data_IF_280198794949
#
_entry.id   IF_280198794949
#
_cell.length_a   1.000
_cell.length_b   1.000
_cell.length_c   1.000
_cell.angle_alpha   90.00
_cell.angle_beta   90.00
_cell.angle_gamma   90.00
#
_symmetry.space_group_name_H-M   'P 1'
#
loop_
_entity.id
_entity.type
_entity.pdbx_description
1 polymer ?
#
# COMPACT_ATOMS: atom_id res chain seq x y z
N UNK A 1 7.75 5.28 23.75
CA UNK A 1 7.62 5.39 22.80
C UNK A 1 9.02 5.76 22.73
N UNK A 2 9.47 4.72 21.83
CA UNK A 2 11.40 4.47 21.61
C UNK A 2 11.33 4.74 19.93
N UNK A 3 12.21 6.42 20.43
CA UNK A 3 13.24 6.59 19.04
C UNK A 3 13.55 5.31 18.32
N UNK A 4 13.36 4.52 17.55
CA UNK A 4 14.40 4.10 16.88
C UNK A 4 15.00 4.38 15.83
N UNK A 5 15.95 5.16 15.76
CA UNK A 5 16.87 5.94 15.25
C UNK A 5 18.39 5.68 15.51
N UNK A 6 18.76 4.57 15.05
CA UNK A 6 20.21 4.42 15.12
C UNK A 6 20.52 4.53 13.78
N UNK A 7 21.18 5.61 13.66
CA UNK A 7 21.91 6.20 12.74
C UNK A 7 22.96 5.12 12.50
N UNK A 8 23.10 4.01 11.60
CA UNK A 8 24.58 3.64 11.25
C UNK A 8 24.65 4.25 9.71
N UNK A 9 25.70 4.79 9.38
CA UNK A 9 26.12 5.31 8.05
C UNK A 9 26.08 4.05 7.25
N UNK A 10 25.53 4.02 5.86
CA UNK A 10 25.33 3.00 5.16
C UNK A 10 26.61 3.17 4.62
N UNK A 11 27.25 2.04 4.72
CA UNK A 11 28.87 1.65 3.71
C UNK A 11 28.76 2.85 2.17
N UNK A 12 27.66 2.45 2.00
CA UNK A 12 27.71 3.52 0.72
C UNK A 12 27.27 4.95 0.63
N UNK A 13 26.77 5.47 1.80
CA UNK A 13 26.29 6.84 2.00
C UNK A 13 28.14 7.28 2.29
N UNK A 14 29.16 6.59 3.09
CA UNK A 14 30.23 6.86 3.37
C UNK A 14 31.18 6.79 2.13
N UNK A 15 31.03 5.19 1.08
CA UNK A 15 32.01 5.55 0.09
C UNK A 15 31.70 6.15 -0.93
N UNK A 16 30.56 6.81 -1.04
CA UNK A 16 30.11 7.91 -2.14
C UNK A 16 30.51 9.13 -1.39
N UNK A 17 30.70 9.64 -0.55
CA UNK A 17 31.50 11.07 0.45
C UNK A 17 32.31 10.81 0.11
N UNK A 18 33.16 9.74 0.12
CA UNK A 18 34.72 9.45 0.16
C UNK A 18 35.42 9.93 -1.02
N UNK A 19 34.57 9.09 -2.48
CA UNK A 19 35.12 9.38 -3.42
C UNK A 19 34.72 11.25 -3.93
N UNK A 20 33.65 11.44 -3.63
CA UNK A 20 33.29 12.82 -4.12
C UNK A 20 34.04 13.87 -3.43
N UNK A 21 34.94 13.63 -2.26
CA UNK A 21 36.02 14.57 -1.90
C UNK A 21 37.31 14.10 -2.14
N UNK A 22 37.70 12.97 -2.38
CA UNK A 22 38.77 12.74 -3.00
C UNK A 22 38.95 13.02 -4.39
N UNK A 23 37.59 13.29 -5.53
CA UNK A 23 37.90 13.77 -6.02
C UNK A 23 38.08 15.52 -6.26
N UNK A 24 37.61 16.02 -5.56
CA UNK A 24 37.50 17.59 -5.22
C UNK A 24 39.27 17.68 -4.65
N UNK A 25 39.71 16.93 -4.14
CA UNK A 25 41.35 16.86 -3.39
C UNK A 25 41.73 17.15 -4.37
N UNK A 26 42.10 16.33 -5.48
CA UNK A 26 43.09 16.09 -6.90
C UNK A 26 42.73 17.18 -7.48
N UNK A 27 41.37 17.48 -7.94
CA UNK A 27 41.03 18.81 -8.73
C UNK A 27 41.51 20.12 -8.15
N UNK A 28 41.17 20.21 -6.33
CA UNK A 28 42.00 21.70 -6.04
C UNK A 28 43.44 21.55 -5.84
N UNK A 29 44.30 20.24 -5.92
CA UNK A 29 46.02 20.09 -5.99
C UNK A 29 45.97 20.64 -7.26
N UNK A 30 45.59 19.99 -8.59
CA UNK A 30 45.63 20.67 -9.84
C UNK A 30 45.92 21.91 -10.01
N UNK A 31 44.61 22.66 -10.03
CA UNK A 31 44.12 23.97 -10.01
C UNK A 31 45.10 25.13 -9.32
N UNK A 32 45.19 24.60 -7.55
CA UNK A 32 45.77 25.65 -6.81
C UNK A 32 47.67 25.06 -6.75
N UNK A 33 47.98 24.26 -6.97
CA UNK A 33 49.18 23.89 -7.43
C UNK A 33 50.09 23.86 -6.14
N UNK A 34 49.66 24.23 -4.76
CA UNK A 34 50.44 23.63 -3.07
C UNK A 34 49.42 22.96 -2.30
N UNK A 35 49.46 22.50 -1.22
CA UNK A 35 48.95 22.01 -0.12
C UNK A 35 49.09 22.63 0.96
N UNK A 36 48.45 23.57 1.85
CA UNK A 36 48.73 23.92 2.77
C UNK A 36 47.97 23.55 4.50
N UNK A 37 48.67 22.83 5.31
CA UNK A 37 47.83 22.60 6.35
C UNK A 37 46.71 23.27 6.87
N UNK A 38 46.42 23.94 6.42
CA UNK A 38 44.82 24.64 6.97
C UNK A 38 44.35 24.10 5.91
N UNK A 39 44.25 23.97 4.58
CA UNK A 39 43.48 23.33 3.54
C UNK A 39 42.90 22.08 3.89
N UNK A 40 44.19 20.98 4.97
CA UNK A 40 43.48 19.70 5.16
C UNK A 40 42.18 20.03 6.08
N UNK A 41 42.02 20.80 7.27
CA UNK A 41 40.75 21.24 8.08
C UNK A 41 39.86 21.65 7.21
N UNK A 42 40.11 22.37 6.21
CA UNK A 42 38.98 22.19 5.27
C UNK A 42 38.54 20.99 4.45
N UNK A 43 38.78 20.19 4.03
CA UNK A 43 38.53 18.85 3.68
C UNK A 43 38.16 18.24 4.30
N UNK A 44 38.68 17.73 5.54
CA UNK A 44 38.16 17.02 6.55
C UNK A 44 36.86 17.17 7.34
N UNK A 45 36.44 18.96 7.37
CA UNK A 45 35.17 19.44 7.54
C UNK A 45 34.23 19.63 6.73
N UNK A 46 34.49 19.37 5.29
CA UNK A 46 34.01 19.19 4.22
C UNK A 46 33.22 17.79 3.84
N UNK A 47 33.93 17.14 4.28
CA UNK A 47 34.04 15.46 3.92
C UNK A 47 32.77 15.36 5.28
N UNK A 48 32.84 15.68 6.27
CA UNK A 48 32.02 15.39 7.07
C UNK A 48 30.78 16.04 6.90
N UNK A 49 30.67 17.49 6.55
CA UNK A 49 29.52 17.89 6.41
C UNK A 49 28.53 17.05 5.44
N UNK A 50 29.43 16.93 4.02
CA UNK A 50 28.76 16.18 2.93
C UNK A 50 28.30 14.92 3.37
N UNK A 51 28.75 14.17 4.45
CA UNK A 51 28.82 12.80 4.38
C UNK A 51 27.28 12.71 5.50
N UNK A 52 27.37 13.94 6.56
CA UNK A 52 25.87 13.78 6.91
C UNK A 52 24.92 14.20 5.71
N UNK A 53 24.67 14.65 4.92
CA UNK A 53 23.96 15.38 4.25
C UNK A 53 23.95 14.34 3.30
N UNK A 54 24.61 13.73 2.43
CA UNK A 54 24.41 12.65 2.10
C UNK A 54 23.62 11.64 2.50
N UNK A 55 23.97 11.52 3.38
CA UNK A 55 23.06 10.19 4.18
C UNK A 55 21.37 10.53 4.91
N UNK A 56 21.33 11.77 5.19
CA UNK A 56 20.29 12.08 5.53
C UNK A 56 19.17 12.30 4.37
N UNK A 57 20.05 12.36 3.23
CA UNK A 57 19.10 12.64 1.05
C UNK A 57 18.62 10.89 0.96
N UNK A 58 19.70 10.32 1.59
CA UNK A 58 19.67 8.75 1.01
C UNK A 58 18.76 7.99 2.01
N UNK A 59 18.86 8.40 3.59
CA UNK A 59 17.39 7.61 4.11
C UNK A 59 16.06 8.35 4.01
N UNK A 60 16.34 9.58 4.11
CA UNK A 60 14.76 10.42 3.74
C UNK A 60 14.14 9.89 2.24
N UNK A 61 15.32 9.35 1.17
CA UNK A 61 14.82 9.06 -0.16
C UNK A 61 14.21 7.45 0.04
N UNK A 62 14.98 6.77 0.72
CA UNK A 62 14.45 5.00 0.93
C UNK A 62 13.10 5.62 1.76
N UNK A 63 13.06 5.85 2.84
CA UNK A 63 11.75 6.03 3.45
C UNK A 63 10.48 6.62 2.68
N UNK A 64 10.78 7.41 1.52
CA UNK A 64 9.71 7.92 0.55
C UNK A 64 9.41 6.87 -0.39
N UNK A 65 10.52 5.91 -0.50
CA UNK A 65 10.28 4.88 -1.55
C UNK A 65 9.28 3.43 -1.18
N UNK A 66 9.48 3.50 0.39
CA UNK A 66 8.96 2.61 1.08
C UNK A 66 7.38 2.92 1.54
N UNK A 67 7.36 4.31 1.54
CA UNK A 67 5.71 4.79 1.63
C UNK A 67 5.28 4.79 0.49
N UNK A 68 5.92 4.89 -0.87
CA UNK A 68 4.96 4.57 -1.86
C UNK A 68 4.92 3.49 -2.17
N UNK A 69 5.53 2.58 -1.60
CA UNK A 69 5.62 1.06 -2.17
C UNK A 69 4.21 0.86 -1.14
N UNK A 70 4.16 0.61 0.25
CA UNK A 70 3.40 0.80 0.86
C UNK A 70 1.42 1.23 0.91
N UNK A 71 1.59 2.46 -0.27
CA UNK A 71 0.53 2.92 -0.74
C UNK A 71 0.09 2.35 -2.10
N UNK A 72 0.94 2.14 -2.79
CA UNK A 72 0.76 1.05 -3.96
C UNK A 72 0.46 -0.39 -3.11
N UNK A 73 0.47 -1.14 -2.61
CA UNK A 73 0.52 -2.51 -2.02
C UNK A 73 -1.04 -2.08 -1.32
N UNK A 74 -1.54 -1.07 -0.75
CA UNK A 74 -3.03 -0.72 -0.39
C UNK A 74 -3.84 -0.63 -1.24
N UNK A 75 -3.88 0.05 -2.40
CA UNK A 75 -4.04 0.71 -3.75
C UNK A 75 -4.86 -0.80 -4.42
N UNK A 76 -2.90 -1.58 -4.46
CA UNK A 76 -3.91 -2.67 -5.31
C UNK A 76 -4.41 -3.53 -4.25
N UNK A 77 -4.57 -4.20 -3.25
CA UNK A 77 -5.20 -4.56 -2.15
C UNK A 77 -7.05 -4.17 -2.08
N UNK A 78 -6.79 -2.99 -2.29
CA UNK A 78 -8.65 -2.09 -2.67
C UNK A 78 -9.28 -2.37 -4.05
N UNK A 79 -8.53 -2.63 -4.64
CA UNK A 79 -8.71 -2.97 -6.27
C UNK A 79 -9.15 -4.18 -6.62
N UNK A 80 -8.27 -4.76 -5.96
CA UNK A 80 -8.78 -6.76 -5.96
C UNK A 80 -9.33 -7.01 -4.79
N UNK A 81 -9.65 -6.16 -3.59
CA UNK A 81 -11.02 -6.47 -2.99
C UNK A 81 -12.26 -5.81 -3.80
N UNK A 82 -12.00 -4.67 -4.45
CA UNK A 82 -13.62 -4.77 -4.37
C UNK A 82 -13.71 -5.58 -6.00
N UNK A 83 -13.31 -5.78 -6.92
CA UNK A 83 -12.89 -7.10 -7.77
C UNK A 83 -13.95 -8.11 -7.72
N UNK A 84 -13.25 -8.77 -6.27
CA UNK A 84 -13.70 -10.14 -5.76
C UNK A 84 -15.26 -9.58 -5.27
N UNK A 85 -14.89 -8.80 -4.52
CA UNK A 85 -16.90 -8.37 -4.05
C UNK A 85 -17.66 -8.84 -5.13
N UNK A 86 -17.31 -7.61 -6.35
CA UNK A 86 -18.26 -7.12 -7.57
C UNK A 86 -18.67 -8.70 -8.18
N UNK A 87 -17.42 -9.46 -8.16
CA UNK A 87 -17.78 -11.26 -8.11
C UNK A 87 -18.71 -11.93 -7.69
N UNK A 88 -18.40 -12.06 -6.25
CA UNK A 88 -19.25 -12.45 -5.33
C UNK A 88 -20.24 -11.87 -5.42
N UNK A 89 -21.25 -10.59 -5.82
CA UNK A 89 -22.65 -10.18 -5.75
C UNK A 89 -23.23 -10.60 -6.97
N UNK A 90 -22.45 -10.36 -8.39
CA UNK A 90 -22.73 -11.05 -9.96
C UNK A 90 -23.60 -11.98 -9.47
N UNK A 91 -22.70 -13.34 -8.97
CA UNK A 91 -23.58 -14.42 -8.62
C UNK A 91 -25.00 -14.52 -8.88
N UNK A 92 -25.03 -13.75 -7.25
CA UNK A 92 -26.23 -14.49 -7.28
C UNK A 92 -27.38 -13.25 -8.03
N UNK A 93 -26.92 -12.63 -8.01
CA UNK A 93 -27.80 -11.56 -8.55
C UNK A 93 -28.18 -12.05 -9.86
N UNK A 94 -27.40 -12.35 -10.56
CA UNK A 94 -27.98 -12.95 -12.16
C UNK A 94 -28.57 -14.42 -11.78
N UNK A 95 -28.22 -15.00 -10.96
CA UNK A 95 -29.32 -16.28 -10.69
C UNK A 95 -30.38 -15.68 -10.13
N UNK A 96 -30.87 -14.93 -9.26
CA UNK A 96 -31.94 -14.62 -9.17
C UNK A 96 -32.92 -14.11 -10.37
N UNK A 97 -32.37 -13.03 -11.07
CA UNK A 97 -32.64 -12.66 -12.29
C UNK A 97 -32.96 -13.74 -13.27
N UNK A 98 -32.39 -14.67 -13.35
CA UNK A 98 -32.50 -15.62 -13.86
C UNK A 98 -33.79 -16.63 -13.89
N UNK A 99 -34.51 -16.68 -12.40
CA UNK A 99 -34.90 -17.24 -11.90
C UNK A 99 -36.74 -16.68 -12.34
N UNK A 100 -36.59 -15.13 -11.64
CA UNK A 100 -37.14 -14.36 -12.05
C UNK A 100 -37.99 -14.43 -13.26
N UNK A 101 -36.99 -13.77 -14.04
CA UNK A 101 -37.53 -13.96 -15.91
C UNK A 101 -38.01 -15.31 -16.58
N UNK A 102 -37.85 -16.18 -15.55
CA UNK A 102 -38.00 -17.97 -16.03
C UNK A 102 -39.73 -17.89 -15.93
N UNK A 103 -39.81 -16.95 -14.49
CA UNK A 103 -41.36 -17.15 -13.85
C UNK A 103 -42.50 -15.75 -14.86
N UNK A 104 -41.41 -15.25 -15.27
CA UNK A 104 -42.20 -14.12 -16.13
C UNK A 104 -42.63 -14.44 -17.29
N UNK A 105 -41.83 -15.71 -17.87
CA UNK A 105 -41.99 -16.22 -18.94
C UNK A 105 -42.82 -17.34 -19.35
N UNK A 106 -43.82 -17.82 -18.38
CA UNK A 106 -44.61 -18.67 -18.27
C UNK A 106 -44.48 -19.73 -17.02
N UNK A 107 -43.31 -20.24 -16.00
CA UNK A 107 -43.19 -20.79 -15.30
C UNK A 107 -44.11 -20.56 -14.31
N UNK A 108 -44.45 -19.45 -14.12
CA UNK A 108 -45.64 -19.10 -13.25
C UNK A 108 -46.88 -20.06 -13.13
N UNK A 109 -47.34 -20.72 -14.30
CA UNK A 109 -48.69 -21.36 -14.26
C UNK A 109 -48.23 -22.81 -14.06
N UNK A 110 -46.90 -23.07 -13.62
CA UNK A 110 -46.62 -24.35 -13.22
C UNK A 110 -46.38 -24.51 -11.52
N UNK A 111 -47.43 -24.96 -10.60
CA UNK A 111 -47.02 -24.86 -9.15
C UNK A 111 -45.97 -25.33 -8.49
N UNK A 112 -45.42 -26.65 -8.94
CA UNK A 112 -44.08 -27.34 -8.60
C UNK A 112 -42.71 -26.13 -9.10
N UNK A 113 -42.64 -25.42 -10.08
CA UNK A 113 -41.55 -24.74 -10.64
C UNK A 113 -41.66 -23.28 -10.27
N UNK A 114 -42.80 -23.06 -10.01
CA UNK A 114 -42.96 -21.72 -9.67
C UNK A 114 -42.27 -21.46 -8.24
N UNK A 115 -42.76 -22.77 -6.89
CA UNK A 115 -42.03 -23.12 -5.74
C UNK A 115 -41.13 -23.09 -5.80
N UNK A 116 -40.33 -23.70 -6.30
CA UNK A 116 -38.74 -24.21 -6.41
C UNK A 116 -38.02 -22.57 -7.22
N UNK A 117 -38.61 -22.14 -7.82
CA UNK A 117 -37.78 -20.81 -8.45
C UNK A 117 -37.89 -19.27 -7.28
N UNK A 118 -39.25 -19.55 -7.25
CA UNK A 118 -38.98 -18.75 -6.09
C UNK A 118 -38.72 -18.88 -4.64
N UNK A 119 -38.28 -19.89 -3.87
CA UNK A 119 -37.23 -20.14 -3.26
C UNK A 119 -35.71 -20.25 -3.42
N UNK A 120 -35.25 -20.43 -4.31
CA UNK A 120 -34.17 -19.98 -4.80
C UNK A 120 -33.41 -18.82 -5.12
N UNK A 121 -34.74 -17.59 -5.52
CA UNK A 121 -34.00 -16.41 -5.65
C UNK A 121 -34.44 -15.59 -4.41
N UNK A 122 -35.09 -16.46 -3.08
CA UNK A 122 -35.15 -15.82 -1.93
C UNK A 122 -33.64 -16.60 -1.02
N UNK A 123 -33.24 -17.76 -1.74
CA UNK A 123 -31.70 -18.31 -0.98
C UNK A 123 -30.81 -17.42 -1.62
N UNK A 124 -31.00 -16.72 -2.82
CA UNK A 124 -30.05 -15.66 -3.36
C UNK A 124 -29.89 -14.11 -2.84
N UNK A 125 -30.93 -13.97 -2.66
CA UNK A 125 -31.32 -12.49 -1.68
C UNK A 125 -30.39 -13.07 -0.12
N UNK A 126 -30.69 -14.20 0.40
CA UNK A 126 -30.42 -14.28 1.66
C UNK A 126 -28.59 -14.07 1.35
N UNK A 127 -28.29 -14.69 0.63
CA UNK A 127 -26.79 -14.65 0.21
C UNK A 127 -25.95 -13.25 0.09
N UNK A 128 -26.52 -12.21 -0.70
CA UNK A 128 -26.32 -10.94 -1.34
C UNK A 128 -26.35 -9.90 0.44
N UNK A 129 -27.95 -10.76 1.23
CA UNK A 129 -27.56 -10.05 2.58
C UNK A 129 -26.51 -10.65 3.11
N UNK A 130 -26.08 -11.19 3.72
CA UNK A 130 -24.50 -11.95 4.42
C UNK A 130 -23.68 -11.19 3.72
N UNK A 131 -23.21 -11.22 2.21
CA UNK A 131 -22.18 -10.60 1.73
C UNK A 131 -21.67 -8.86 2.25
N UNK A 132 -23.14 -8.31 2.28
CA UNK A 132 -22.78 -6.83 2.29
C UNK A 132 -22.68 -7.11 3.86
N UNK A 133 -23.27 -8.31 5.01
CA UNK A 133 -23.05 -7.79 6.71
C UNK A 133 -21.29 -8.31 6.51
N UNK A 134 -20.66 -8.70 5.54
CA UNK A 134 -19.54 -9.09 5.93
C UNK A 134 -18.67 -7.90 5.52
N UNK A 135 -19.17 -7.70 4.26
CA UNK A 135 -18.44 -6.01 3.84
C UNK A 135 -18.45 -4.91 5.30
N UNK A 136 -19.86 -5.08 5.69
CA UNK A 136 -20.28 -4.07 6.80
C UNK A 136 -18.88 -4.22 7.72
N UNK A 137 -18.84 -5.36 8.34
CA UNK A 137 -17.64 -5.68 9.33
C UNK A 137 -16.72 -5.42 8.92
N UNK A 138 -16.53 -5.31 7.56
CA UNK A 138 -14.90 -5.27 7.20
C UNK A 138 -14.35 -3.83 7.32
N UNK A 139 -15.25 -2.92 7.25
CA UNK A 139 -15.72 -1.44 6.79
C UNK A 139 -14.91 -0.97 8.68
N UNK A 140 -16.32 -1.55 9.17
CA UNK A 140 -15.88 -1.37 11.14
C UNK A 140 -14.39 -1.50 11.18
N UNK A 141 -13.63 -2.59 10.90
CA UNK A 141 -12.42 -3.09 11.44
C UNK A 141 -11.52 -1.96 10.62
N UNK A 142 -11.84 -1.58 9.16
CA UNK A 142 -10.72 -0.50 9.35
C UNK A 142 -11.12 0.95 9.35
N UNK A 143 -12.12 1.32 10.00
CA UNK A 143 -12.54 2.17 10.03
C UNK A 143 -11.89 2.89 11.76
N UNK A 144 -11.59 1.35 12.92
CA UNK A 144 -11.39 1.44 13.69
C UNK A 144 -12.54 1.43 15.29
N UNK A 145 -13.94 1.43 14.53
CA UNK A 145 -14.65 1.61 15.06
C UNK A 145 -14.74 0.36 16.24
N UNK A 146 -14.25 0.07 16.97
CA UNK A 146 -14.96 -0.79 18.29
C UNK A 146 -16.43 -0.99 18.06
N UNK A 147 -16.91 -1.81 17.51
CA UNK A 147 -18.53 -2.14 17.95
C UNK A 147 -18.27 -2.88 19.97
N UNK A 148 -18.95 -1.56 20.41
CA UNK A 148 -19.07 -1.86 21.89
C UNK A 148 -20.01 -2.75 21.26
N UNK A 149 -20.41 -4.12 21.66
CA UNK A 149 -21.49 -5.03 21.98
C UNK A 149 -22.08 -4.69 22.93
N UNK A 150 -23.74 -4.20 22.46
CA UNK A 150 -24.41 -3.62 23.14
C UNK A 150 -25.26 -4.96 23.73
N UNK A 151 -24.81 -5.94 24.82
CA UNK A 151 -25.79 -6.57 25.70
C UNK A 151 -26.91 -6.16 26.15
#
# INVERSE_FOLDING_TARGET
MKLPFKIQPSKQAFQASFFINIIALIFYFIVIGGFSINDLGYFILTFFTASIVLENFLTSYKTRLEEINILKDQENYRREFLGNVSHELKTPLFTIQGYILTLIEGALKDKKVRGKYLRRSAKGVDRLISIVKDLDLITQFESGIKTVDKT
#
